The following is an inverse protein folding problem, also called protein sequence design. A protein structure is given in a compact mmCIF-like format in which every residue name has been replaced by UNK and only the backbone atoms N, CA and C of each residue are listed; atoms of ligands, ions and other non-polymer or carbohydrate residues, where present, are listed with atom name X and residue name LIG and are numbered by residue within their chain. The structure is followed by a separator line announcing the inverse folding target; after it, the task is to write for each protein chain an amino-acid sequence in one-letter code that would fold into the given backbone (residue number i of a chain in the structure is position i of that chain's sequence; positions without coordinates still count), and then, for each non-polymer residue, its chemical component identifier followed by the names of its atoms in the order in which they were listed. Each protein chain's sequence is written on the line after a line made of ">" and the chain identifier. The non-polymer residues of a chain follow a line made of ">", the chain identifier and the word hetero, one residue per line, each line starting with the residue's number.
data_IF_059836235933
#
_entry.id   IF_059836235933
#
_cell.length_a   1.000
_cell.length_b   1.000
_cell.length_c   1.000
_cell.angle_alpha   90.00
_cell.angle_beta   90.00
_cell.angle_gamma   90.00
#
_symmetry.space_group_name_H-M   'P 1'
#
loop_
_entity.id
_entity.type
_entity.pdbx_description
1 polymer ?
#
# COMPACT_ATOMS: atom_id res chain seq x y z
N UNK A 1 -22.53 7.94 -2.99
CA UNK A 1 -20.99 7.56 -2.83
C UNK A 1 -20.63 6.16 -3.23
N UNK A 2 -19.37 6.36 -3.64
CA UNK A 2 -18.49 5.31 -4.09
C UNK A 2 -18.34 3.77 -2.74
N UNK A 3 -19.01 3.11 -2.85
CA UNK A 3 -18.29 1.73 -1.75
C UNK A 3 -16.83 2.17 -1.68
N UNK A 4 -16.45 1.33 -0.87
CA UNK A 4 -14.66 1.47 -0.58
C UNK A 4 -14.46 0.09 -1.68
N UNK A 5 -14.96 -0.68 -1.73
CA UNK A 5 -14.40 -2.07 -2.81
C UNK A 5 -14.14 -1.21 -4.70
N UNK A 6 -15.79 -0.19 -4.56
CA UNK A 6 -15.57 0.59 -5.65
C UNK A 6 -13.97 1.02 -5.95
N UNK A 7 -13.93 1.74 -5.12
CA UNK A 7 -12.05 2.56 -4.66
C UNK A 7 -11.37 1.45 -5.18
N UNK A 8 -10.95 0.58 -4.50
CA UNK A 8 -10.20 -0.73 -4.29
C UNK A 8 -9.95 -1.05 -5.71
N UNK A 9 -11.23 -0.93 -6.67
CA UNK A 9 -11.29 -1.68 -8.01
C UNK A 9 -10.83 -0.66 -8.98
N UNK A 10 -10.91 1.07 -8.67
CA UNK A 10 -10.50 2.15 -9.75
C UNK A 10 -9.03 1.58 -9.45
N UNK A 11 -7.73 1.69 -8.39
CA UNK A 11 -6.47 1.39 -8.24
C UNK A 11 -6.05 0.26 -8.90
N UNK A 12 -7.16 -0.84 -8.68
CA UNK A 12 -6.76 -2.28 -9.21
C UNK A 12 -6.48 -2.05 -10.81
N UNK A 13 -7.58 -1.34 -11.70
CA UNK A 13 -7.49 -1.05 -13.00
C UNK A 13 -6.47 -0.42 -13.55
N UNK A 14 -5.76 0.66 -12.43
CA UNK A 14 -4.66 1.57 -13.23
C UNK A 14 -3.20 0.83 -13.23
N UNK A 15 -3.22 1.08 -14.38
CA UNK A 15 -1.75 0.01 -14.86
C UNK A 15 -0.29 0.66 -14.21
N UNK A 16 -0.57 2.16 -13.67
CA UNK A 16 0.44 2.81 -12.68
C UNK A 16 0.21 2.08 -10.94
N UNK A 17 -0.72 1.41 -11.31
CA UNK A 17 -1.21 1.01 -9.45
C UNK A 17 -0.67 -0.49 -9.09
N UNK A 18 0.07 -0.73 -8.17
CA UNK A 18 0.27 -2.71 -7.88
C UNK A 18 -0.32 -2.78 -6.52
N UNK A 19 -1.17 -3.91 -6.31
CA UNK A 19 -1.17 -3.68 -5.18
C UNK A 19 -0.35 -5.21 -4.97
N UNK A 20 0.66 -5.09 -3.29
CA UNK A 20 1.48 -5.43 -3.04
C UNK A 20 1.00 -5.93 -1.71
N UNK A 21 2.38 -7.45 -0.91
CA UNK A 21 1.85 -7.36 0.29
C UNK A 21 2.23 -6.58 1.47
N UNK A 22 1.94 -6.33 2.71
CA UNK A 22 2.90 -5.57 3.42
C UNK A 22 4.32 -5.81 3.81
N UNK A 23 4.89 -6.91 3.01
CA UNK A 23 6.19 -7.23 3.08
C UNK A 23 7.00 -6.28 2.26
N UNK A 24 6.46 -6.46 1.40
CA UNK A 24 6.85 -5.65 -0.17
C UNK A 24 6.93 -4.44 0.25
N UNK A 25 5.88 -3.96 0.77
CA UNK A 25 5.68 -2.67 0.99
C UNK A 25 6.57 -1.98 2.00
N UNK A 26 6.53 -2.66 3.62
CA UNK A 26 7.80 -2.59 3.92
C UNK A 26 8.93 -2.36 3.76
N UNK A 27 9.41 -3.32 2.51
CA UNK A 27 10.96 -3.40 2.30
C UNK A 27 10.90 -1.93 0.86
N UNK A 28 9.91 -1.82 0.62
CA UNK A 28 10.13 -0.57 -0.35
C UNK A 28 10.14 0.99 0.37
N UNK A 29 9.49 0.44 2.15
CA UNK A 29 9.52 1.82 2.74
C UNK A 29 11.27 2.03 3.22
N UNK A 30 11.38 0.83 3.63
CA UNK A 30 13.11 1.22 4.45
C UNK A 30 13.83 0.57 3.18
N UNK A 31 13.55 0.58 2.13
CA UNK A 31 14.64 0.57 1.07
C UNK A 31 15.22 2.28 0.73
N UNK A 32 16.40 2.09 -0.20
CA UNK A 32 17.01 3.13 -0.43
C UNK A 32 16.28 3.51 -1.71
N UNK A 33 15.32 3.42 -1.94
CA UNK A 33 14.91 3.60 -3.32
C UNK A 33 13.96 5.23 -2.99
N UNK A 34 13.71 6.35 -3.93
CA UNK A 34 13.15 7.02 -3.15
C UNK A 34 11.59 7.28 -3.50
N UNK A 35 11.15 6.97 -2.77
CA UNK A 35 9.72 6.31 -2.26
C UNK A 35 8.90 7.56 -1.32
N UNK A 36 8.09 8.26 -2.07
CA UNK A 36 7.08 9.17 -0.85
C UNK A 36 5.83 8.32 -0.63
N UNK A 37 5.51 8.83 0.48
CA UNK A 37 3.97 8.42 1.04
C UNK A 37 2.70 9.22 -0.03
N UNK A 38 1.94 8.11 -0.66
CA UNK A 38 0.92 8.82 -1.06
C UNK A 38 -0.03 7.75 -0.76
N UNK A 39 -0.57 7.83 0.56
CA UNK A 39 -1.44 6.98 0.90
C UNK A 39 -3.24 7.72 0.44
N UNK A 40 -3.95 6.63 0.68
CA UNK A 40 -5.54 6.50 -0.59
C UNK A 40 -6.53 6.64 0.97
N UNK A 41 -6.46 7.36 2.31
CA UNK A 41 -7.63 7.15 3.38
C UNK A 41 -8.97 6.92 2.90
N UNK A 42 -9.44 7.11 1.74
CA UNK A 42 -10.72 7.29 1.31
C UNK A 42 -10.91 5.59 1.60
N UNK A 43 -10.15 5.16 0.59
CA UNK A 43 -9.68 3.66 0.03
C UNK A 43 -9.74 2.65 1.31
N UNK A 44 -9.12 3.60 2.42
CA UNK A 44 -8.31 2.59 3.58
C UNK A 44 -7.16 1.78 3.00
N UNK A 45 -6.51 2.77 1.87
CA UNK A 45 -5.02 1.94 1.50
C UNK A 45 -3.57 2.52 2.05
N UNK A 46 -2.74 1.91 2.42
CA UNK A 46 -1.47 3.05 2.70
C UNK A 46 -0.84 2.89 1.06
N UNK A 47 0.02 3.80 0.47
CA UNK A 47 0.37 3.56 -0.26
C UNK A 47 1.99 4.44 -0.52
N UNK A 48 2.79 4.00 -1.47
CA UNK A 48 3.88 4.56 -1.70
C UNK A 48 3.89 4.89 -3.23
N UNK A 49 4.94 6.77 -3.47
CA UNK A 49 5.10 6.54 -4.92
C UNK A 49 6.49 7.12 -4.95
N UNK A 50 6.71 5.43 -6.42
CA UNK A 50 8.28 5.90 -6.80
C UNK A 50 8.39 6.90 -7.61
N UNK A 51 9.20 7.86 -6.84
CA UNK A 51 9.30 9.52 -7.71
C UNK A 51 9.78 8.90 -9.16
N UNK A 52 10.73 7.98 -9.49
CA UNK A 52 11.69 8.00 -10.33
C UNK A 52 11.02 7.56 -11.40
N UNK A 53 9.87 6.21 -11.42
CA UNK A 53 9.22 5.84 -12.51
C UNK A 53 7.49 5.87 -12.16
N UNK A 54 7.04 6.95 -11.77
CA UNK A 54 6.06 7.54 -10.99
C UNK A 54 5.32 6.00 -10.72
N UNK A 55 5.35 4.75 -10.47
CA UNK A 55 4.82 3.64 -10.17
C UNK A 55 4.34 3.92 -8.62
N UNK A 56 3.35 3.84 -8.31
CA UNK A 56 2.23 3.17 -7.06
C UNK A 56 2.34 2.23 -6.83
N UNK A 57 2.39 1.39 -5.54
CA UNK A 57 2.31 0.52 -4.51
C UNK A 57 1.52 0.76 -3.61
N UNK A 58 0.55 0.36 -3.34
CA UNK A 58 -1.05 -0.19 -2.81
C UNK A 58 -0.70 -1.49 -1.89
N UNK A 59 -1.08 -1.43 -0.37
CA UNK A 59 -1.52 -2.71 0.49
C UNK A 59 -2.78 -1.46 1.59
N UNK A 60 -3.54 -2.62 1.79
CA UNK A 60 -5.06 -2.47 2.76
C UNK A 60 -4.31 -2.31 4.18
N UNK A 61 -4.71 -1.20 4.57
CA UNK A 61 -4.39 -0.81 5.99
C UNK A 61 -4.73 -2.28 6.87
N UNK A 62 -5.56 -3.20 6.60
CA UNK A 62 -6.52 -4.46 7.25
C UNK A 62 -5.26 -5.15 7.22
N UNK A 63 -4.62 -5.65 5.92
CA UNK A 63 -3.40 -6.57 5.87
C UNK A 63 -2.18 -5.88 6.34
N UNK A 64 -1.87 -4.81 6.33
CA UNK A 64 -0.57 -4.08 6.85
C UNK A 64 -0.93 -4.68 8.18
N UNK A 65 -1.90 -3.92 9.27
CA UNK A 65 -2.31 -4.00 10.74
C UNK A 65 -2.56 -5.76 11.36
N UNK A 66 -2.77 -6.56 10.29
CA UNK A 66 -2.72 -8.08 10.71
C UNK A 66 -1.37 -8.34 11.01
N UNK A 67 -0.24 -8.01 10.10
CA UNK A 67 1.01 -8.47 10.16
C UNK A 67 1.57 -8.22 11.30
N UNK A 68 1.09 -6.86 11.45
CA UNK A 68 1.32 -6.00 12.79
C UNK A 68 1.59 -6.32 13.52
N UNK A 69 0.45 -7.10 14.17
CA UNK A 69 -0.53 -8.00 15.17
C UNK A 69 0.49 -9.17 15.63
N UNK A 70 0.65 -10.16 14.33
CA UNK A 70 0.98 -11.15 14.31
C UNK A 70 2.58 -11.17 14.75
N UNK A 71 3.17 -9.99 14.51
CA UNK A 71 4.46 -10.10 14.85
C UNK A 71 5.05 -9.21 16.52
N UNK A 72 3.75 -9.34 17.16
CA UNK A 72 3.84 -8.87 18.70
C UNK A 72 3.78 -9.86 19.28
N UNK A 73 3.76 -11.28 18.83
CA UNK A 73 3.79 -12.64 19.70
C UNK A 73 4.97 -12.99 19.81
N UNK A 74 5.81 -12.47 19.20
CA UNK A 74 7.68 -13.43 18.98
C UNK A 74 8.66 -12.76 20.06
N UNK A 75 7.82 -12.06 21.37
CA UNK A 75 8.92 -11.76 21.86
C UNK A 75 8.72 -12.13 23.69
#
# INVERSE_FOLDING_TARGET
>A
MATLTELRRRFETSPDCKFVSPEIYLQRLTGRQSMVRADEPSANLLGLLDQETGNRILVPVEDFMRRRTASSFAQ
#
